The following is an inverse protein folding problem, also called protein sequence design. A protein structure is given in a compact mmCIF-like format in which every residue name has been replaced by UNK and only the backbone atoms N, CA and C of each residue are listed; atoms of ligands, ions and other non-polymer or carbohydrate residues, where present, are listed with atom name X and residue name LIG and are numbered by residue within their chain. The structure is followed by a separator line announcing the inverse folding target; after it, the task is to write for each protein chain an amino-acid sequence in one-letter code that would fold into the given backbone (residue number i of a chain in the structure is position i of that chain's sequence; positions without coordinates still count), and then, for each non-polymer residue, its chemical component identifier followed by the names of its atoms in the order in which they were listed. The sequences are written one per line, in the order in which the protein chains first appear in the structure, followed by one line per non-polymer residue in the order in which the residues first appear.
data_IF_420632231278
#
_entry.id   IF_420632231278
#
_cell.length_a   1.000
_cell.length_b   1.000
_cell.length_c   1.000
_cell.angle_alpha   90.00
_cell.angle_beta   90.00
_cell.angle_gamma   90.00
#
_symmetry.space_group_name_H-M   'P 1'
#
loop_
_entity.id
_entity.type
_entity.pdbx_description
1 polymer ?
#
# COMPACT_ATOMS: atom_id res chain seq x y z
N UNK A 1 7.62 7.99 -10.06
CA UNK A 1 6.64 7.08 -9.29
C UNK A 1 5.64 7.77 -8.72
N UNK A 2 4.72 8.03 -9.49
CA UNK A 2 3.77 9.55 -9.13
C UNK A 2 2.80 8.50 -8.31
N UNK A 3 2.27 8.47 -7.07
CA UNK A 3 1.26 8.66 -6.31
C UNK A 3 0.57 9.99 -5.90
N UNK A 4 -0.83 9.49 -6.22
CA UNK A 4 -1.74 10.58 -6.48
C UNK A 4 -2.41 10.96 -5.61
N UNK A 5 -2.05 12.25 -5.33
CA UNK A 5 -2.76 12.72 -3.78
C UNK A 5 -4.01 12.72 -3.87
N UNK A 6 -4.86 12.19 -3.23
CA UNK A 6 -6.25 12.50 -3.19
C UNK A 6 -6.93 13.66 -1.96
N UNK A 7 -6.75 14.54 -2.08
CA UNK A 7 -6.95 15.93 -1.12
C UNK A 7 -8.48 15.29 -0.72
N UNK A 8 -8.58 15.33 0.59
CA UNK A 8 -9.90 14.44 1.27
C UNK A 8 -10.86 15.52 1.69
N UNK A 9 -11.69 15.43 0.96
CA UNK A 9 -13.07 16.41 1.59
C UNK A 9 -14.16 15.73 2.41
N UNK A 10 -13.91 15.30 3.50
CA UNK A 10 -15.04 15.09 4.35
C UNK A 10 -16.30 15.75 4.74
N UNK A 11 -17.44 15.02 4.21
CA UNK A 11 -18.99 15.95 4.83
C UNK A 11 -19.60 14.85 5.37
N UNK A 12 -19.67 14.67 6.74
CA UNK A 12 -20.95 13.57 7.38
C UNK A 12 -22.15 13.12 6.73
N UNK A 13 -22.55 12.69 6.00
CA UNK A 13 -23.52 11.77 5.84
C UNK A 13 -23.95 11.46 4.47
N UNK A 14 -23.70 10.13 4.78
CA UNK A 14 -23.98 9.21 3.66
C UNK A 14 -24.68 9.51 2.04
N UNK A 15 -23.43 9.76 1.99
CA UNK A 15 -23.33 10.11 0.35
C UNK A 15 -21.87 9.06 -0.01
N UNK A 16 -22.95 8.45 -1.70
CA UNK A 16 -21.89 7.42 -2.38
C UNK A 16 -21.04 9.28 -2.98
N UNK A 17 -19.92 8.84 -2.84
CA UNK A 17 -18.81 10.19 -2.98
C UNK A 17 -18.58 9.32 -4.73
N UNK A 18 -18.85 10.26 -5.52
CA UNK A 18 -18.25 10.07 -6.93
C UNK A 18 -17.41 10.44 -7.09
N UNK A 19 -16.38 10.46 -8.19
CA UNK A 19 -15.09 10.95 -8.95
C UNK A 19 -14.96 10.62 -10.10
N UNK A 20 -15.04 11.20 -10.72
CA UNK A 20 -14.53 11.48 -12.79
C UNK A 20 -13.36 10.73 -12.76
N UNK A 21 -13.50 9.57 -13.31
CA UNK A 21 -12.13 8.89 -14.11
C UNK A 21 -11.65 9.72 -15.24
N UNK A 22 -10.29 9.02 -15.69
CA UNK A 22 -10.04 9.47 -16.86
C UNK A 22 -10.79 9.72 -18.29
N UNK A 23 -11.92 8.80 -18.23
CA UNK A 23 -12.69 8.99 -18.86
C UNK A 23 -14.01 9.89 -19.01
N UNK A 24 -13.48 10.68 -18.13
CA UNK A 24 -15.00 11.57 -17.19
C UNK A 24 -16.40 10.94 -16.99
N UNK A 25 -16.34 9.58 -16.40
CA UNK A 25 -17.44 8.45 -15.76
C UNK A 25 -17.66 8.93 -14.23
N UNK A 26 -18.46 8.88 -13.89
CA UNK A 26 -18.55 8.76 -12.43
C UNK A 26 -18.17 7.53 -12.02
N UNK A 27 -17.45 7.38 -10.64
CA UNK A 27 -17.20 6.03 -10.46
C UNK A 27 -17.74 6.18 -9.02
N UNK A 28 -18.74 5.27 -8.15
CA UNK A 28 -18.98 4.84 -7.34
C UNK A 28 -18.22 4.93 -6.16
N UNK A 29 -17.92 5.35 -5.32
CA UNK A 29 -16.91 5.30 -4.15
C UNK A 29 -17.33 4.73 -2.44
N UNK A 30 -17.38 3.60 -1.74
CA UNK A 30 -17.48 3.62 -0.57
C UNK A 30 -16.59 3.30 0.33
N UNK A 31 -16.70 3.98 1.41
CA UNK A 31 -15.73 3.99 2.71
C UNK A 31 -16.08 3.33 3.99
N UNK A 32 -15.65 2.78 5.00
CA UNK A 32 -15.72 2.44 5.88
C UNK A 32 -15.78 3.79 7.18
N UNK A 33 -16.14 3.42 7.78
CA UNK A 33 -16.94 4.45 9.38
C UNK A 33 -15.67 5.42 9.33
N UNK A 34 -14.33 4.77 9.35
CA UNK A 34 -12.84 5.29 9.62
C UNK A 34 -12.81 6.02 8.58
N UNK A 35 -13.68 6.06 7.31
CA UNK A 35 -12.96 6.88 6.31
C UNK A 35 -11.95 6.31 5.41
N UNK A 36 -11.90 5.23 5.15
CA UNK A 36 -10.76 4.04 4.38
C UNK A 36 -12.18 4.26 3.35
N UNK A 37 -11.28 3.52 1.93
CA UNK A 37 -12.13 3.24 0.95
C UNK A 37 -12.46 1.81 1.41
N UNK A 38 -13.43 1.24 0.97
CA UNK A 38 -13.89 0.18 1.24
C UNK A 38 -14.04 0.11 -0.42
N UNK A 39 -14.26 -0.01 -1.30
CA UNK A 39 -14.42 -0.39 -2.67
C UNK A 39 -14.67 1.26 -3.58
N UNK A 40 -14.41 0.67 -4.63
CA UNK A 40 -14.81 1.70 -5.80
C UNK A 40 -15.26 0.45 -6.97
N UNK A 41 -15.27 0.92 -8.13
CA UNK A 41 -15.42 0.26 -9.56
C UNK A 41 -15.01 -1.13 -9.52
N UNK A 42 -14.07 -1.10 -9.75
CA UNK A 42 -12.95 -2.28 -9.71
C UNK A 42 -12.91 -3.12 -8.95
N UNK A 43 -11.95 -2.61 -7.33
CA UNK A 43 -11.71 -2.86 -6.36
C UNK A 43 -12.43 -3.32 -4.96
N UNK A 44 -12.37 -3.99 -4.31
CA UNK A 44 -12.44 -3.64 -2.66
C UNK A 44 -11.03 -3.78 -2.04
N UNK A 45 -11.14 -3.24 -0.51
CA UNK A 45 -9.87 -2.97 -0.25
C UNK A 45 -10.25 -3.24 1.56
N UNK A 46 -9.49 -3.85 1.77
CA UNK A 46 -9.55 -4.39 3.58
C UNK A 46 -8.22 -3.61 4.36
N UNK A 47 -8.67 -3.55 5.58
CA UNK A 47 -7.54 -2.68 6.47
C UNK A 47 -7.36 -3.92 7.86
N UNK A 48 -6.31 -3.10 8.24
CA UNK A 48 -6.17 -4.02 9.47
C UNK A 48 -6.81 -2.38 10.86
N UNK A 49 -6.53 -2.73 12.31
CA UNK A 49 -7.29 -1.56 12.89
C UNK A 49 -6.28 -0.60 13.61
N UNK A 50 -5.26 -0.41 12.76
CA UNK A 50 -4.29 0.73 12.59
C UNK A 50 -4.84 1.37 11.19
N UNK A 51 -5.76 1.41 10.28
CA UNK A 51 -5.92 1.43 8.90
C UNK A 51 -4.96 1.49 7.89
N UNK A 52 -3.57 0.57 8.40
CA UNK A 52 -3.36 -0.52 7.26
C UNK A 52 -4.06 -1.33 6.30
N UNK A 53 -3.94 -0.82 4.90
CA UNK A 53 -4.56 -1.36 3.91
C UNK A 53 -3.52 -3.18 3.80
N UNK A 54 -4.76 -4.21 4.33
CA UNK A 54 -4.44 -5.11 4.11
C UNK A 54 -3.96 -6.40 2.99
N UNK A 55 -5.36 -5.72 2.16
CA UNK A 55 -5.78 -6.57 1.11
C UNK A 55 -6.45 -5.77 -0.22
N UNK A 56 -5.83 -5.55 -1.65
CA UNK A 56 -7.37 -5.61 -2.54
C UNK A 56 -7.60 -7.08 -3.22
N UNK A 57 -9.22 -6.86 -3.80
CA UNK A 57 -9.62 -8.11 -4.19
C UNK A 57 -10.34 -7.12 -5.33
N UNK A 58 -10.49 -7.95 -6.45
CA UNK A 58 -11.58 -7.43 -7.64
C UNK A 58 -12.80 -7.92 -6.98
N UNK A 59 -13.72 -6.74 -7.81
CA UNK A 59 -14.99 -7.19 -7.18
C UNK A 59 -15.75 -8.81 -7.10
N UNK A 60 -15.18 -9.64 -8.41
CA UNK A 60 -15.30 -11.06 -8.73
C UNK A 60 -14.48 -11.78 -7.40
N UNK A 61 -14.26 -11.27 -6.45
CA UNK A 61 -13.06 -11.58 -5.10
C UNK A 61 -11.33 -11.90 -5.86
N UNK A 62 -11.32 -12.34 -6.90
CA UNK A 62 -9.69 -12.28 -7.27
C UNK A 62 -8.79 -11.29 -6.52
N UNK A 63 -7.52 -12.31 -5.55
CA UNK A 63 -6.63 -11.73 -5.34
C UNK A 63 -6.16 -11.05 -5.99
N UNK A 64 -5.65 -9.30 -5.82
CA UNK A 64 -4.76 -8.39 -6.15
C UNK A 64 -3.31 -8.31 -5.64
N UNK A 65 -3.50 -8.36 -4.46
CA UNK A 65 -2.55 -7.69 -3.45
C UNK A 65 -2.49 -8.03 -1.85
N UNK A 66 -2.01 -8.93 -1.06
CA UNK A 66 -1.85 -8.81 0.61
C UNK A 66 -0.72 -7.83 0.61
N UNK A 67 -0.88 -7.71 1.85
CA UNK A 67 0.32 -6.39 2.84
C UNK A 67 -0.03 -6.85 3.61
N UNK A 68 1.64 -7.18 4.66
CA UNK A 68 1.58 -7.74 6.01
C UNK A 68 2.35 -6.88 6.62
N UNK A 69 2.18 -6.26 7.97
CA UNK A 69 2.89 -5.26 8.76
C UNK A 69 3.24 -6.02 10.08
N UNK A 70 4.49 -4.92 10.77
CA UNK A 70 4.63 -5.17 12.13
C UNK A 70 3.63 -4.54 13.47
N UNK A 71 4.67 -4.51 14.49
CA UNK A 71 3.16 -4.49 15.25
C UNK A 71 3.23 -2.64 15.42
N UNK A 72 4.05 -2.31 15.35
CA UNK A 72 4.46 -0.56 14.66
C UNK A 72 4.04 0.06 13.64
N UNK A 73 3.12 -0.99 12.66
CA UNK A 73 2.50 -0.35 11.74
C UNK A 73 3.27 -0.33 10.17
N UNK A 74 4.82 -0.66 10.43
CA UNK A 74 5.19 -0.35 9.22
C UNK A 74 5.00 -1.83 8.27
N UNK A 75 5.08 -1.31 7.01
CA UNK A 75 4.66 -2.57 6.17
C UNK A 75 6.29 -3.49 6.07
N UNK A 76 5.79 -4.71 6.42
CA UNK A 76 6.94 -5.66 6.18
C UNK A 76 6.65 -6.68 4.73
N UNK A 77 5.54 -6.59 4.12
CA UNK A 77 5.78 -7.47 2.90
C UNK A 77 4.19 -7.09 1.93
N UNK A 78 4.57 -7.15 0.38
CA UNK A 78 3.67 -7.00 -0.33
C UNK A 78 3.29 -8.29 -1.24
N UNK A 79 1.93 -8.97 -1.11
CA UNK A 79 2.19 -10.34 -2.21
C UNK A 79 1.48 -9.70 -3.56
N UNK A 80 2.15 -9.94 -4.54
CA UNK A 80 0.94 -9.40 -5.88
C UNK A 80 1.35 -10.42 -7.06
N UNK A 81 0.32 -11.33 -6.42
CA UNK A 81 0.66 -12.93 -7.84
C UNK A 81 1.79 -13.51 -7.14
N UNK A 82 2.98 -13.77 -8.10
CA UNK A 82 4.02 -14.72 -7.76
C UNK A 82 5.15 -14.34 -7.24
N UNK A 83 4.85 -12.23 -7.18
CA UNK A 83 6.07 -11.65 -6.50
C UNK A 83 5.78 -11.15 -5.18
N UNK A 84 6.61 -11.56 -4.75
CA UNK A 84 6.80 -10.96 -2.86
C UNK A 84 7.99 -9.62 -2.88
N UNK A 85 7.62 -8.51 -2.19
CA UNK A 85 8.40 -7.78 -1.58
C UNK A 85 8.52 -7.89 -0.38
N UNK A 86 9.93 -8.14 0.55
CA UNK A 86 9.84 -7.99 1.98
C UNK A 86 10.71 -6.56 2.43
N UNK A 87 10.27 -6.01 3.38
CA UNK A 87 10.46 -4.84 3.78
C UNK A 87 11.69 -5.52 5.59
N UNK A 88 12.60 -4.68 5.40
CA UNK A 88 13.44 -5.29 6.78
C UNK A 88 13.76 -3.31 7.16
N UNK A 89 13.56 -3.27 8.92
CA UNK A 89 13.74 -1.68 9.23
C UNK A 89 14.93 -1.82 9.94
N UNK A 90 15.87 -0.59 9.81
CA UNK A 90 16.33 -0.29 10.98
C UNK A 90 15.46 0.10 12.52
N UNK A 91 15.83 -0.72 13.57
CA UNK A 91 14.76 -0.74 14.52
C UNK A 91 14.94 0.74 15.51
N UNK A 92 15.76 1.73 15.74
CA UNK A 92 15.91 2.43 15.65
C UNK A 92 15.40 3.83 15.67
N UNK A 93 15.19 3.84 14.41
CA UNK A 93 14.89 4.97 13.35
C UNK A 93 13.70 4.78 12.25
N UNK A 94 12.93 3.52 12.18
CA UNK A 94 12.26 2.88 11.77
C UNK A 94 12.54 3.12 9.81
N UNK A 95 13.82 3.77 9.53
CA UNK A 95 14.42 3.92 8.19
C UNK A 95 14.38 2.48 7.15
N UNK A 96 13.80 1.93 6.21
CA UNK A 96 13.78 0.98 5.70
C UNK A 96 15.51 0.40 5.31
N UNK A 97 16.19 -0.27 5.44
CA UNK A 97 17.04 -0.67 5.27
C UNK A 97 17.46 -1.23 4.24
N UNK A 98 16.26 -2.63 4.07
CA UNK A 98 16.45 -3.91 3.06
C UNK A 98 15.25 -4.28 2.68
N UNK A 99 14.90 -4.39 1.11
CA UNK A 99 13.77 -4.79 0.03
C UNK A 99 14.66 -5.81 -0.56
N UNK A 100 13.63 -7.21 -0.27
CA UNK A 100 14.12 -8.44 -0.61
C UNK A 100 12.71 -8.41 -1.86
N UNK A 101 12.98 -8.47 -3.06
CA UNK A 101 11.78 -9.22 -4.13
C UNK A 101 12.40 -10.91 -4.29
N UNK A 102 11.71 -11.01 -4.41
CA UNK A 102 11.39 -12.70 -5.04
C UNK A 102 9.76 -13.36 -6.19
N UNK A 103 10.27 -14.10 -6.73
CA UNK A 103 9.42 -14.13 -7.74
C UNK A 103 9.67 -16.02 -7.77
N UNK A 104 8.12 -16.13 -7.32
CA UNK A 104 7.40 -17.95 -7.09
C UNK A 104 8.99 -18.37 -5.64
N UNK A 105 8.98 -17.28 -4.20
CA UNK A 105 9.85 -18.09 -3.43
C UNK A 105 11.06 -17.61 -3.79
N UNK A 106 11.63 -17.31 -4.72
CA UNK A 106 13.13 -17.40 -5.26
C UNK A 106 13.49 -16.14 -5.20
N UNK A 107 14.30 -15.76 -4.60
CA UNK A 107 15.20 -14.71 -4.48
C UNK A 107 15.38 -13.68 -5.43
N UNK A 108 15.23 -12.59 -6.52
CA UNK A 108 15.60 -12.10 -7.42
C UNK A 108 16.79 -10.56 -7.27
N UNK A 109 16.21 -10.38 -6.57
CA UNK A 109 17.15 -8.70 -5.87
C UNK A 109 17.26 -8.69 -4.57
N UNK A 110 17.95 -7.65 -4.05
CA UNK A 110 18.21 -7.00 -3.12
C UNK A 110 18.25 -5.28 -3.25
N UNK A 111 17.86 -4.86 -2.63
CA UNK A 111 18.37 -3.31 -2.53
C UNK A 111 18.47 -2.84 -1.29
N UNK A 112 19.49 -2.34 -0.97
CA UNK A 112 19.91 -1.95 0.55
C UNK A 112 19.93 -0.17 -0.02
N UNK A 113 18.97 0.26 1.22
CA UNK A 113 18.99 1.52 1.47
C UNK A 113 19.80 2.58 2.08
N UNK A 114 20.34 3.41 1.81
CA UNK A 114 21.21 4.36 2.27
C UNK A 114 20.58 5.61 2.86
N UNK A 115 20.84 5.95 4.18
CA UNK A 115 20.25 7.17 4.80
C UNK A 115 21.52 8.01 5.56
N UNK A 116 21.09 9.34 5.36
CA UNK A 116 22.14 10.01 6.21
C UNK A 116 21.45 10.11 7.73
N UNK A 117 22.26 11.29 8.28
CA UNK A 117 22.51 11.41 10.09
C UNK A 117 21.03 12.16 10.20
N UNK A 118 20.08 12.58 9.48
CA UNK A 118 18.79 13.16 9.58
C UNK A 118 17.81 12.39 8.80
N UNK A 119 18.01 10.72 8.85
CA UNK A 119 16.95 10.11 8.40
C UNK A 119 16.69 10.31 6.86
N UNK A 120 17.55 10.81 5.87
CA UNK A 120 17.06 11.35 4.34
C UNK A 120 17.81 10.45 3.97
N UNK A 121 17.30 9.70 2.79
CA UNK A 121 17.36 9.10 2.17
C UNK A 121 18.67 9.21 0.89
N UNK A 122 19.67 8.64 1.12
CA UNK A 122 20.89 9.37 0.24
C UNK A 122 21.07 8.40 -1.07
N UNK A 123 20.82 6.87 -0.92
CA UNK A 123 20.94 6.07 -2.01
C UNK A 123 20.55 4.84 -1.95
N UNK A 124 20.64 3.98 -2.98
CA UNK A 124 20.38 2.54 -3.02
C UNK A 124 21.65 1.88 -3.88
N UNK A 125 21.91 0.91 -3.11
CA UNK A 125 22.52 -0.50 -4.00
C UNK A 125 21.76 -1.81 -3.98
N UNK A 126 21.87 -1.80 -5.20
CA UNK A 126 21.31 -3.05 -6.05
C UNK A 126 22.33 -4.34 -6.00
N UNK A 127 21.92 -5.32 -5.21
CA UNK A 127 22.46 -6.35 -5.67
C UNK A 127 21.45 -7.75 -6.48
#
# INVERSE_FOLDING_TARGET
MNFYSKKKLFLKKSLQVRYKDNLNRNVPLSYELDGNLKQDDKFKYEYNDLGGQTRVITLARTKIAKYEYDEEGLRTRIIVGTKTYEYYYNGEENNLALEVTKENGQIQRFRYCQWDENGKAVGVILN
#
